data_IF_167929508281
#
_entry.id   IF_167929508281
#
_cell.length_a   1.000
_cell.length_b   1.000
_cell.length_c   1.000
_cell.angle_alpha   90.00
_cell.angle_beta   90.00
_cell.angle_gamma   90.00
#
_symmetry.space_group_name_H-M   'P 1'
#
loop_
_entity.id
_entity.type
_entity.pdbx_description
1 polymer ?
#
# COMPACT_ATOMS: atom_id res chain seq x y z
N UNK A 1 6.26 -16.70 11.82
CA UNK A 1 5.39 -15.85 10.96
C UNK A 1 5.41 -16.57 9.42
N UNK A 2 4.24 -16.86 9.06
CA UNK A 2 4.34 -17.34 7.56
C UNK A 2 4.14 -16.48 6.74
N UNK A 3 4.87 -16.44 6.05
CA UNK A 3 5.07 -15.39 4.86
C UNK A 3 3.52 -15.01 4.20
N UNK A 4 2.68 -16.43 4.26
CA UNK A 4 1.38 -16.03 3.31
C UNK A 4 0.42 -14.98 4.50
N UNK A 5 0.62 -15.18 5.82
CA UNK A 5 0.37 -14.28 7.01
C UNK A 5 0.53 -12.68 6.62
N UNK A 6 2.11 -12.45 6.66
CA UNK A 6 2.58 -11.43 6.63
C UNK A 6 2.39 -10.64 4.97
N UNK A 7 2.14 -11.35 3.89
CA UNK A 7 1.40 -11.48 2.49
C UNK A 7 0.09 -10.41 2.89
N UNK A 8 -0.80 -11.71 3.91
CA UNK A 8 -2.11 -11.14 4.04
C UNK A 8 -2.28 -9.53 4.43
N UNK A 9 -1.55 -9.58 5.64
CA UNK A 9 -1.39 -8.63 6.25
C UNK A 9 -0.97 -7.00 5.74
N UNK A 10 0.23 -7.33 4.71
CA UNK A 10 0.67 -6.00 3.61
C UNK A 10 -0.70 -5.60 2.52
N UNK A 11 -1.45 -7.06 2.48
CA UNK A 11 -2.32 -6.43 1.34
C UNK A 11 -3.88 -5.70 1.94
N UNK A 12 -3.73 -6.12 3.15
CA UNK A 12 -4.81 -5.75 3.45
C UNK A 12 -4.45 -4.18 4.06
N UNK A 13 -3.93 -3.71 4.38
CA UNK A 13 -2.96 -2.40 4.96
C UNK A 13 -3.18 -1.60 3.70
N UNK A 14 -2.36 -1.73 2.57
CA UNK A 14 -2.26 -1.54 1.18
C UNK A 14 -3.81 -1.50 1.07
N UNK A 15 -4.91 -1.78 0.95
CA UNK A 15 -6.23 -1.67 0.30
C UNK A 15 -7.03 -0.89 1.06
N UNK A 16 -6.36 -0.88 2.59
CA UNK A 16 -7.25 0.22 3.52
C UNK A 16 -6.92 1.52 3.18
N UNK A 17 -5.05 1.69 2.39
CA UNK A 17 -4.23 2.75 2.51
C UNK A 17 -5.05 3.50 0.74
N UNK A 18 -5.66 2.17 0.01
CA UNK A 18 -5.93 2.88 -1.75
C UNK A 18 -7.70 3.29 -1.38
N UNK A 19 -8.20 2.42 -0.68
CA UNK A 19 -9.30 3.23 -0.20
C UNK A 19 -9.40 4.64 0.45
N UNK A 20 -8.78 4.95 0.91
CA UNK A 20 -8.66 6.59 1.74
C UNK A 20 -8.23 7.11 0.90
N UNK A 21 -7.41 7.18 -0.11
CA UNK A 21 -6.25 7.69 -1.00
C UNK A 21 -7.56 8.45 -2.15
N UNK A 22 -8.46 6.73 -2.48
CA UNK A 22 -9.33 7.32 -3.16
C UNK A 22 -10.60 8.54 -2.61
N UNK A 23 -10.91 8.13 -1.46
CA UNK A 23 -11.49 9.37 -1.04
C UNK A 23 -11.27 10.41 -0.98
N UNK A 24 -10.39 11.15 -0.60
CA UNK A 24 -9.49 12.03 -0.91
C UNK A 24 -9.01 12.39 -2.33
N UNK A 25 -8.84 12.18 -3.02
CA UNK A 25 -9.24 12.06 -4.63
C UNK A 25 -10.41 12.65 -5.15
N UNK A 26 -11.51 12.16 -4.76
CA UNK A 26 -12.79 12.16 -4.96
C UNK A 26 -13.33 13.48 -4.17
N UNK A 27 -12.85 14.15 -2.59
CA UNK A 27 -13.26 14.83 -2.09
C UNK A 27 -12.59 16.61 -3.05
N UNK A 28 -11.73 16.25 -3.77
CA UNK A 28 -10.92 17.16 -4.59
C UNK A 28 -11.58 17.64 -5.80
N UNK A 29 -12.61 16.47 -6.24
CA UNK A 29 -13.82 16.59 -7.30
C UNK A 29 -14.44 17.29 -6.92
N UNK A 30 -14.59 18.15 -5.57
CA UNK A 30 -16.02 18.92 -5.27
C UNK A 30 -14.97 20.57 -5.09
N UNK A 31 -13.87 20.76 -5.49
CA UNK A 31 -13.22 22.30 -5.25
C UNK A 31 -13.35 22.84 -3.85
N UNK A 32 -13.92 21.77 -3.22
CA UNK A 32 -13.89 21.98 -1.64
C UNK A 32 -12.45 21.74 -0.65
N UNK A 33 -11.84 23.05 -0.88
CA UNK A 33 -10.62 23.30 -0.26
C UNK A 33 -9.13 22.34 -1.16
N UNK A 34 -8.55 23.52 -1.91
CA UNK A 34 -7.28 23.24 -2.51
C UNK A 34 -6.01 23.03 -1.12
N UNK A 35 -6.69 22.13 -0.48
CA UNK A 35 -5.58 22.13 0.74
C UNK A 35 -5.06 20.88 0.62
N UNK A 36 -3.95 20.86 -0.53
CA UNK A 36 -2.47 20.29 -0.66
C UNK A 36 -1.95 19.66 1.01
N UNK A 37 -2.19 19.44 2.03
CA UNK A 37 -1.87 19.28 2.96
C UNK A 37 -0.72 18.19 3.37
N UNK A 38 0.01 17.49 1.56
CA UNK A 38 1.08 16.53 1.47
C UNK A 38 -0.04 14.88 1.96
N UNK A 39 -0.94 14.82 2.08
CA UNK A 39 -1.79 13.50 2.67
C UNK A 39 -1.60 12.66 1.67
N UNK A 40 -2.45 13.24 0.11
CA UNK A 40 -2.01 12.97 -0.94
C UNK A 40 -1.14 11.94 -1.28
N UNK A 41 0.35 12.78 -1.34
CA UNK A 41 1.84 12.41 -1.73
C UNK A 41 1.99 11.18 -0.31
N UNK A 42 1.77 11.41 0.22
CA UNK A 42 2.03 10.60 1.62
C UNK A 42 1.31 9.48 1.95
N UNK A 43 0.30 9.34 0.95
CA UNK A 43 -0.13 7.84 1.07
C UNK A 43 -0.19 7.30 -0.56
N UNK A 44 0.45 8.10 -1.27
CA UNK A 44 1.12 7.50 -2.54
C UNK A 44 2.27 6.44 -1.90
N UNK A 45 3.20 7.59 -1.60
CA UNK A 45 4.42 7.08 -1.03
C UNK A 45 4.53 5.84 -0.57
N UNK A 46 3.23 5.81 0.46
CA UNK A 46 3.22 4.63 1.27
C UNK A 46 2.66 3.20 0.78
N UNK A 47 1.69 3.32 -0.15
CA UNK A 47 0.99 2.75 -1.08
C UNK A 47 2.22 1.69 -2.17
N UNK A 48 3.07 2.56 -2.53
CA UNK A 48 4.00 2.23 -3.39
C UNK A 48 4.96 0.94 -2.49
N UNK A 49 5.19 2.13 -1.39
CA UNK A 49 6.58 1.10 -0.50
C UNK A 49 6.35 -0.69 0.09
N UNK A 50 4.89 -0.60 0.60
CA UNK A 50 3.54 -1.83 0.77
C UNK A 50 4.19 -2.62 -0.58
N UNK A 51 3.67 -1.78 -1.98
CA UNK A 51 3.44 -2.91 -2.91
C UNK A 51 4.74 -3.34 -3.50
N UNK A 52 5.91 -2.75 -3.66
CA UNK A 52 7.42 -3.10 -3.20
C UNK A 52 7.39 -4.60 -2.19
N UNK A 53 7.24 -4.11 -0.97
CA UNK A 53 7.63 -4.90 0.27
C UNK A 53 6.59 -6.38 -0.17
N UNK A 54 5.49 -6.57 -0.95
CA UNK A 54 4.85 -7.52 -1.19
C UNK A 54 5.15 -8.21 -2.24
N UNK A 55 5.62 -7.37 -3.42
CA UNK A 55 6.33 -8.02 -4.67
C UNK A 55 7.83 -8.79 -3.99
N UNK A 56 8.47 -8.10 -3.05
CA UNK A 56 9.78 -8.78 -2.69
C UNK A 56 9.16 -10.08 -1.94
N UNK A 57 8.25 -10.06 -0.78
CA UNK A 57 8.08 -11.81 -0.58
C UNK A 57 7.13 -12.51 -1.33
N UNK A 58 5.96 -12.02 -2.16
CA UNK A 58 6.01 -12.92 -3.90
C UNK A 58 7.07 -13.34 -4.61
N UNK A 59 8.41 -12.46 -4.60
CA UNK A 59 9.69 -13.08 -5.02
C UNK A 59 10.82 -13.75 -4.41
N UNK A 60 10.49 -13.88 -3.07
CA UNK A 60 11.17 -15.37 -1.52
C UNK A 60 10.40 -16.77 -1.74
N UNK A 61 9.82 -16.94 -2.74
CA UNK A 61 9.92 -18.48 -2.75
C UNK A 61 11.14 -19.55 -2.41
N UNK A 62 12.12 -19.17 -3.01
CA UNK A 62 13.07 -19.92 -3.36
C UNK A 62 14.39 -20.58 -2.76
N UNK A 63 14.09 -19.63 -1.18
CA UNK A 63 15.63 -19.40 -0.21
C UNK A 63 15.33 -20.16 0.55
N UNK A 64 14.50 -21.21 0.29
CA UNK A 64 14.53 -22.34 1.44
C UNK A 64 14.48 -23.94 0.89
N UNK A 65 14.40 -23.89 -0.12
CA UNK A 65 14.53 -25.67 -0.84
C UNK A 65 15.98 -25.39 -1.64
N UNK A 66 17.19 -25.21 -0.50
CA UNK A 66 18.77 -25.42 -0.76
C UNK A 66 19.42 -26.08 0.49
N UNK A 67 18.65 -27.48 1.08
CA UNK A 67 19.95 -28.48 1.69
C UNK A 67 19.70 -29.88 1.40
#
# INVERSE_FOLDING_TARGET
MSVLRQYERLSAIRDVLQGKLELYEARDCFGIDDFEDGTTNDLRNRIAELSDEISNLKLRPERYEAW
#
